data_IF_500261775241
#
_entry.id   IF_500261775241
#
_cell.length_a   1.000
_cell.length_b   1.000
_cell.length_c   1.000
_cell.angle_alpha   90.00
_cell.angle_beta   90.00
_cell.angle_gamma   90.00
#
_symmetry.space_group_name_H-M   'P 1'
#
loop_
_entity.id
_entity.type
_entity.pdbx_description
1 polymer ?
#
# COMPACT_ATOMS: atom_id res chain seq x y z
N UNK A 1 20.32 8.22 -1.73
CA UNK A 1 18.94 8.39 -1.46
C UNK A 1 18.75 8.89 -0.14
N UNK A 2 17.83 9.91 0.19
CA UNK A 2 17.56 10.23 1.53
C UNK A 2 15.91 9.57 1.48
N UNK A 3 15.65 9.25 1.71
CA UNK A 3 14.15 8.26 1.92
C UNK A 3 13.40 9.15 2.07
N UNK A 4 12.39 9.95 1.59
CA UNK A 4 11.41 11.14 1.10
C UNK A 4 10.30 11.05 2.56
N UNK A 5 10.02 9.49 2.81
CA UNK A 5 9.52 8.99 3.17
C UNK A 5 9.37 8.85 5.23
N UNK A 6 11.28 8.64 5.06
CA UNK A 6 11.38 7.97 6.54
C UNK A 6 11.32 9.53 7.77
N UNK A 7 10.97 10.72 7.44
CA UNK A 7 10.41 11.36 8.50
C UNK A 7 8.88 11.45 8.95
N UNK A 8 8.30 10.93 7.76
CA UNK A 8 6.66 10.59 7.77
C UNK A 8 6.45 9.96 9.65
N UNK A 9 5.25 10.19 10.00
CA UNK A 9 4.65 9.30 10.99
C UNK A 9 4.15 8.00 9.89
N UNK A 10 4.59 7.36 11.18
CA UNK A 10 4.37 5.63 10.17
C UNK A 10 2.43 5.72 9.79
N UNK A 11 1.82 5.96 10.52
CA UNK A 11 0.40 6.72 10.03
C UNK A 11 -0.16 6.86 8.36
N UNK A 12 0.88 8.12 8.53
CA UNK A 12 1.03 9.20 7.97
C UNK A 12 1.74 8.18 6.30
N UNK A 13 2.49 7.50 6.74
CA UNK A 13 3.52 7.06 5.52
C UNK A 13 2.83 5.64 5.06
N UNK A 14 1.80 4.83 5.91
CA UNK A 14 0.95 3.83 5.39
C UNK A 14 -0.53 4.46 4.39
N UNK A 15 -0.95 5.60 4.46
CA UNK A 15 -2.13 6.42 3.82
C UNK A 15 -1.16 6.43 2.34
N UNK A 16 -0.20 7.44 2.23
CA UNK A 16 0.24 8.06 1.41
C UNK A 16 0.64 6.57 0.42
N UNK A 17 1.47 5.28 0.91
CA UNK A 17 1.36 4.19 0.37
C UNK A 17 0.04 3.76 -0.18
N UNK A 18 -1.07 3.92 0.24
CA UNK A 18 -2.27 2.91 0.10
C UNK A 18 -2.57 3.98 -1.27
N UNK A 19 -2.67 5.34 -1.05
CA UNK A 19 -2.95 6.58 -2.35
C UNK A 19 -1.85 6.31 -3.15
N UNK A 20 -0.58 5.89 -2.95
CA UNK A 20 0.21 5.85 -4.16
C UNK A 20 -0.22 4.34 -5.55
N UNK A 21 -0.59 3.50 -4.62
CA UNK A 21 -0.60 2.18 -5.50
C UNK A 21 -2.44 2.57 -6.15
N UNK A 22 -3.13 3.59 -5.79
CA UNK A 22 -4.28 3.73 -6.10
C UNK A 22 -3.89 4.83 -7.65
N UNK A 23 -3.11 5.34 -7.49
CA UNK A 23 -2.42 6.72 -8.26
C UNK A 23 -1.63 5.41 -9.64
N UNK A 24 -1.06 4.49 -8.84
CA UNK A 24 0.27 4.08 -9.89
C UNK A 24 -0.30 2.40 -10.11
N UNK A 25 -1.70 1.97 -10.51
CA UNK A 25 -2.17 0.67 -10.19
C UNK A 25 -1.13 -0.46 -11.70
N UNK A 26 -0.38 0.66 -12.62
CA UNK A 26 0.69 -0.82 -13.47
C UNK A 26 2.09 -0.43 -12.58
N UNK A 27 2.38 -0.47 -11.41
CA UNK A 27 3.36 -0.55 -10.49
C UNK A 27 3.65 -1.94 -9.46
N UNK A 28 4.36 -2.85 -9.71
CA UNK A 28 4.54 -3.76 -8.82
C UNK A 28 4.61 -3.12 -7.70
N UNK A 29 4.24 -4.37 -6.89
CA UNK A 29 4.53 -3.83 -5.31
C UNK A 29 6.03 -4.08 -4.91
N UNK A 30 6.99 -5.02 -5.47
CA UNK A 30 8.36 -4.72 -5.31
C UNK A 30 8.50 -3.10 -5.93
N UNK A 31 8.31 -1.92 -6.86
CA UNK A 31 8.90 -1.17 -7.05
C UNK A 31 8.23 -0.16 -6.26
N UNK A 32 7.01 -0.56 -5.94
CA UNK A 32 6.03 0.10 -4.62
C UNK A 32 7.16 0.18 -3.53
N UNK A 33 7.74 -0.83 -3.11
CA UNK A 33 8.28 -1.46 -2.03
C UNK A 33 10.03 -0.14 -2.42
N UNK A 34 10.13 -0.38 -3.33
CA UNK A 34 11.93 0.53 -3.54
C UNK A 34 11.66 2.02 -3.32
N UNK A 35 10.03 2.40 -3.93
CA UNK A 35 10.34 4.00 -3.84
C UNK A 35 9.63 4.43 -2.10
N UNK A 36 9.44 3.82 -1.16
CA UNK A 36 8.62 3.50 0.15
C UNK A 36 9.92 3.18 1.09
N UNK A 37 11.02 3.07 0.59
CA UNK A 37 12.04 2.06 1.36
C UNK A 37 11.63 0.84 2.11
N UNK A 38 10.52 0.07 2.00
CA UNK A 38 10.06 -0.93 2.74
C UNK A 38 10.04 -2.39 1.73
N UNK A 39 10.28 -3.56 2.28
CA UNK A 39 9.86 -4.73 1.48
C UNK A 39 8.75 -5.07 1.14
N UNK A 40 8.84 -5.57 -0.41
CA UNK A 40 7.52 -6.06 -0.68
C UNK A 40 6.62 -6.94 0.10
N UNK A 41 6.74 -7.80 0.94
CA UNK A 41 5.78 -8.42 2.45
C UNK A 41 5.24 -7.52 3.00
N UNK A 42 5.97 -6.17 3.09
CA UNK A 42 5.31 -5.64 3.93
C UNK A 42 4.64 -4.36 3.51
N UNK A 43 4.58 -3.55 1.89
CA UNK A 43 3.62 -3.25 0.95
C UNK A 43 2.47 -4.43 1.20
N UNK A 44 2.05 -5.76 0.85
CA UNK A 44 1.29 -6.51 1.13
C UNK A 44 0.63 -6.45 1.96
N UNK A 45 1.08 -6.66 2.83
CA UNK A 45 0.64 -6.40 4.44
C UNK A 45 -0.11 -5.39 4.66
N UNK A 46 0.01 -4.36 4.37
CA UNK A 46 -0.28 -2.97 4.52
C UNK A 46 -1.30 -2.64 3.56
N UNK A 47 -1.74 -3.28 2.77
CA UNK A 47 -2.54 -3.12 1.73
C UNK A 47 -4.16 -3.95 2.15
N UNK A 48 -3.72 -5.38 3.11
CA UNK A 48 -4.36 -6.36 3.56
C UNK A 48 -4.88 -5.70 4.63
N UNK A 49 -4.04 -4.49 5.56
CA UNK A 49 -4.83 -3.97 7.28
C UNK A 49 -5.58 -2.76 6.66
N UNK A 50 -5.13 -2.73 5.48
CA UNK A 50 -6.01 -0.96 4.99
C UNK A 50 -7.68 -1.64 4.36
N UNK A 51 -7.28 -2.88 3.69
CA UNK A 51 -8.40 -3.17 3.04
C UNK A 51 -9.44 -3.79 4.05
N UNK A 52 -9.02 -4.77 5.38
CA UNK A 52 -9.58 -5.27 6.05
C UNK A 52 -10.28 -4.11 7.02
N UNK A 53 -9.76 -2.81 7.15
CA UNK A 53 -10.24 -1.68 8.34
C UNK A 53 -11.48 -1.11 7.17
N UNK A 54 -11.27 -0.95 5.76
CA UNK A 54 -12.48 -0.29 5.11
C UNK A 54 -13.41 -1.74 4.36
N UNK A 55 -13.30 -3.20 4.68
CA UNK A 55 -14.05 -4.30 4.58
C UNK A 55 -15.34 -3.94 5.89
N UNK A 56 -14.93 -3.86 7.23
CA UNK A 56 -15.38 -3.56 8.04
C UNK A 56 -16.38 -1.88 7.76
N UNK A 57 -16.25 -1.59 6.73
CA UNK A 57 -17.25 -0.23 5.89
C UNK A 57 -17.88 -0.69 4.68
N UNK A 58 -17.18 -2.11 3.83
CA UNK A 58 -18.01 -2.13 2.64
C UNK A 58 -17.56 -3.44 2.58
N UNK A 59 -18.93 -4.19 2.18
CA UNK A 59 -18.95 -5.71 1.87
C UNK A 59 -18.02 -5.85 0.15
N UNK A 60 -17.45 -7.26 0.38
CA UNK A 60 -16.32 -7.61 -0.58
C UNK A 60 -16.65 -7.63 -2.31
N UNK A 61 -16.39 -6.70 -2.54
CA UNK A 61 -15.36 -7.09 -4.07
C UNK A 61 -15.16 -8.04 -4.72
N UNK A 62 -15.76 -9.12 -5.14
CA UNK A 62 -15.37 -10.15 -5.68
C UNK A 62 -14.70 -9.90 -7.26
N UNK A 63 -13.79 -10.98 -7.57
CA UNK A 63 -13.00 -10.73 -8.85
C UNK A 63 -11.79 -10.66 -8.76
N UNK A 64 -11.18 -11.84 -8.99
CA UNK A 64 -10.88 -13.70 -9.61
C UNK A 64 -10.70 -13.35 -10.56
N UNK A 65 -9.78 -13.24 -11.64
CA UNK A 65 -9.51 -14.06 -13.25
C UNK A 65 -10.20 -13.49 -14.12
N UNK A 66 -9.61 -13.39 -15.06
CA UNK A 66 -9.59 -14.78 -15.72
C UNK A 66 -8.16 -15.48 -15.43
#
# INVERSE_FOLDING_TARGET
MRDPYAKLRKTERNRMLVQFVEEHPNLTLEEIGRVFNISKQRVSELLKIERLKNEKAAEPVKTQQP
#
